data_IF_895413893022
#
_entry.id   IF_895413893022
#
_cell.length_a   1.000
_cell.length_b   1.000
_cell.length_c   1.000
_cell.angle_alpha   90.00
_cell.angle_beta   90.00
_cell.angle_gamma   90.00
#
_symmetry.space_group_name_H-M   'P 1'
#
loop_
_entity.id
_entity.type
_entity.pdbx_description
1 polymer ?
#
# COMPACT_ATOMS: atom_id res chain seq x y z
N UNK A 1 9.58 3.48 6.27
CA UNK A 1 8.68 2.44 5.55
C UNK A 1 7.87 3.14 4.65
N UNK A 2 7.30 2.14 3.92
CA UNK A 2 5.99 2.30 2.68
C UNK A 2 5.05 1.17 2.59
N UNK A 3 4.07 1.82 2.99
CA UNK A 3 2.90 0.33 3.17
C UNK A 3 2.29 0.81 0.76
N UNK A 4 2.38 -0.67 0.70
CA UNK A 4 2.09 -0.94 -0.64
C UNK A 4 1.04 -1.90 -1.29
N UNK A 5 0.18 -1.38 -1.66
CA UNK A 5 -1.08 -2.39 -2.27
C UNK A 5 -1.45 -1.93 -3.50
N UNK A 6 -2.20 -3.10 -4.32
CA UNK A 6 -2.26 -2.82 -6.04
C UNK A 6 -3.91 -1.87 -5.82
N UNK A 7 -4.25 -1.32 -6.93
CA UNK A 7 -5.22 -0.35 -7.45
C UNK A 7 -6.64 -0.82 -7.03
N UNK A 8 -6.41 -2.14 -7.74
CA UNK A 8 -7.68 -2.91 -7.72
C UNK A 8 -8.06 -3.66 -6.42
N UNK A 9 -7.10 -4.20 -5.37
CA UNK A 9 -7.41 -4.05 -3.76
C UNK A 9 -7.71 -3.26 -3.51
N UNK A 10 -7.29 -1.97 -3.38
CA UNK A 10 -7.28 -0.75 -3.04
C UNK A 10 -8.88 -0.57 -2.63
N UNK A 11 -9.13 -0.38 -4.59
CA UNK A 11 -10.77 0.16 -5.03
C UNK A 11 -11.70 -1.19 -4.27
N UNK A 12 -11.23 -2.39 -4.47
CA UNK A 12 -12.32 -3.54 -4.06
C UNK A 12 -12.93 -3.55 -2.70
N UNK A 13 -11.45 -2.92 -1.91
CA UNK A 13 -11.57 -2.87 -0.17
C UNK A 13 -11.75 -1.66 0.62
N UNK A 14 -12.43 -0.74 -0.40
CA UNK A 14 -13.37 0.41 -0.27
C UNK A 14 -12.17 1.46 0.46
N UNK A 15 -10.78 1.22 0.55
CA UNK A 15 -9.62 2.23 0.59
C UNK A 15 -8.47 2.07 1.50
N UNK A 16 -7.91 2.66 1.92
CA UNK A 16 -6.54 2.17 2.43
C UNK A 16 -6.74 2.46 4.23
N UNK A 17 -7.93 2.30 5.11
CA UNK A 17 -7.99 1.91 5.96
C UNK A 17 -8.72 0.24 6.28
N UNK A 18 -9.58 0.31 5.35
CA UNK A 18 -10.27 -1.02 5.19
C UNK A 18 -8.99 -2.53 4.66
N UNK A 19 -8.13 -1.93 3.69
CA UNK A 19 -7.09 -2.68 3.27
C UNK A 19 -6.03 -2.61 4.40
N UNK A 20 -5.78 -1.74 5.01
CA UNK A 20 -5.24 -2.20 6.63
C UNK A 20 -5.48 -3.73 7.41
N UNK A 21 -6.79 -2.94 7.96
CA UNK A 21 -7.80 -3.74 8.38
C UNK A 21 -7.60 -5.70 8.36
N UNK A 22 -7.77 -5.38 6.50
CA UNK A 22 -7.51 -6.72 6.03
C UNK A 22 -6.10 -7.60 5.72
N UNK A 23 -5.13 -6.42 6.27
CA UNK A 23 -3.90 -7.10 6.16
C UNK A 23 -3.42 -6.97 4.73
N UNK A 24 -3.88 -6.69 3.76
CA UNK A 24 -3.41 -6.31 2.09
C UNK A 24 -2.34 -5.68 1.69
N UNK A 25 -2.30 -4.38 3.09
CA UNK A 25 -1.12 -4.19 2.52
C UNK A 25 0.15 -4.58 2.80
N UNK A 26 0.91 -4.16 1.66
CA UNK A 26 2.16 -4.82 2.09
C UNK A 26 3.47 -3.82 2.64
N UNK A 27 3.93 -3.98 3.42
CA UNK A 27 5.73 -3.35 4.23
C UNK A 27 6.52 -3.29 3.25
N UNK A 28 6.73 -2.76 2.14
CA UNK A 28 8.00 -2.27 1.59
C UNK A 28 8.91 -1.02 1.75
N UNK A 29 10.19 -1.69 1.85
CA UNK A 29 11.37 -1.28 1.76
C UNK A 29 11.76 0.02 1.07
N UNK A 30 13.47 0.29 0.93
CA UNK A 30 13.51 1.26 -0.39
C UNK A 30 14.27 0.95 -1.61
N UNK A 31 13.98 -0.73 -1.50
CA UNK A 31 14.61 -1.00 -2.40
C UNK A 31 13.59 -1.67 -3.46
N UNK A 32 12.44 -1.74 -3.25
CA UNK A 32 10.95 -1.98 -3.72
C UNK A 32 10.78 -1.08 -4.85
N UNK A 33 10.45 -1.64 -6.19
CA UNK A 33 10.35 -0.78 -7.29
C UNK A 33 8.84 -1.00 -7.04
N UNK A 34 8.18 -0.06 -7.23
CA UNK A 34 6.47 0.12 -7.88
C UNK A 34 6.87 0.00 -9.11
N UNK A 35 5.41 -1.23 -9.03
CA UNK A 35 4.45 -1.29 -10.29
C UNK A 35 3.24 -0.41 -10.81
N UNK A 36 3.24 -0.46 -12.00
CA UNK A 36 1.99 0.01 -12.87
C UNK A 36 1.08 -0.48 -12.42
N UNK A 37 -0.29 0.47 -11.45
CA UNK A 37 -1.37 0.31 -10.95
C UNK A 37 -1.24 -0.58 -9.38
N UNK A 38 0.08 0.12 -8.70
CA UNK A 38 0.08 0.43 -7.43
C UNK A 38 -0.04 1.53 -6.70
N UNK A 39 -0.44 1.25 -5.54
CA UNK A 39 -0.25 2.83 -4.66
C UNK A 39 0.37 2.14 -3.53
N UNK A 40 1.11 3.21 -3.47
CA UNK A 40 2.45 3.16 -2.25
C UNK A 40 2.04 4.61 -1.32
N UNK A 41 1.88 4.06 -0.12
CA UNK A 41 1.61 5.08 1.41
C UNK A 41 3.03 5.21 1.62
N UNK A 42 3.54 6.44 1.59
CA UNK A 42 5.03 6.33 2.28
C UNK A 42 4.83 6.77 3.67
N UNK A 43 5.00 5.80 5.01
CA UNK A 43 5.19 6.56 6.34
C UNK A 43 6.41 7.03 6.69
N UNK A 44 6.57 8.71 6.34
CA UNK A 44 7.76 9.23 6.58
C UNK A 44 7.24 9.77 8.50
N UNK A 45 8.18 9.92 9.11
CA UNK A 45 7.78 9.95 10.49
C UNK A 45 9.45 11.17 10.87
N UNK A 46 9.24 12.06 11.33
CA UNK A 46 10.24 12.77 12.20
C UNK A 46 10.51 12.59 13.28
#
# INVERSE_FOLDING_TARGET
RAEVITWDELVTLGGLSEARTTGKLRLEGKDYVLQDGEVMQVRFNI
#
